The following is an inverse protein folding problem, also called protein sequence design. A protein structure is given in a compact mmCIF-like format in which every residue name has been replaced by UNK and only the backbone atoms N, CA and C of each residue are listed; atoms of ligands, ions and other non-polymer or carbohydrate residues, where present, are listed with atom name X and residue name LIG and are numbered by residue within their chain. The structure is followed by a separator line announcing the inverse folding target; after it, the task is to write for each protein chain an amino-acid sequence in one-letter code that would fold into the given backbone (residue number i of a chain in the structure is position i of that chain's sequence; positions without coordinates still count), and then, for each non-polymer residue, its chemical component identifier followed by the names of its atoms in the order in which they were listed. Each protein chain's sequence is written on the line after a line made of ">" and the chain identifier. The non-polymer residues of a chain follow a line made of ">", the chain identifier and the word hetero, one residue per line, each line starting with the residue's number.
data_IF_232071576017
#
_entry.id   IF_232071576017
#
_cell.length_a   1.000
_cell.length_b   1.000
_cell.length_c   1.000
_cell.angle_alpha   90.00
_cell.angle_beta   90.00
_cell.angle_gamma   90.00
#
_symmetry.space_group_name_H-M   'P 1'
#
loop_
_entity.id
_entity.type
_entity.pdbx_description
1 polymer ?
#
# COMPACT_ATOMS: atom_id res chain seq x y z
N UNK A 1 19.48 -23.85 30.34
CA UNK A 1 19.25 -21.99 30.52
C UNK A 1 19.93 -21.82 29.42
N UNK A 2 18.81 -21.08 28.93
CA UNK A 2 19.03 -20.18 27.76
C UNK A 2 19.72 -19.31 27.25
N UNK A 3 20.39 -18.92 26.82
CA UNK A 3 21.58 -17.62 26.60
C UNK A 3 20.34 -16.76 25.63
N UNK A 4 20.75 -15.32 25.44
CA UNK A 4 20.50 -14.51 24.59
C UNK A 4 20.69 -14.43 23.15
N UNK A 5 21.74 -15.39 23.09
CA UNK A 5 22.21 -15.93 21.81
C UNK A 5 21.60 -16.75 21.36
N UNK A 6 21.54 -17.73 22.13
CA UNK A 6 20.29 -18.92 21.36
C UNK A 6 19.08 -18.83 21.31
N UNK A 7 18.64 -17.75 21.98
CA UNK A 7 17.04 -17.09 21.78
C UNK A 7 17.09 -16.41 20.53
N UNK A 8 17.99 -15.54 20.38
CA UNK A 8 18.08 -14.58 19.07
C UNK A 8 18.22 -15.98 17.90
N UNK A 9 19.03 -16.58 17.81
CA UNK A 9 18.61 -17.77 16.78
C UNK A 9 17.87 -18.59 16.80
N UNK A 10 17.08 -18.69 17.75
CA UNK A 10 16.25 -19.54 18.16
C UNK A 10 14.73 -18.92 17.02
N UNK A 11 14.52 -17.50 17.65
CA UNK A 11 13.76 -16.54 17.26
C UNK A 11 13.79 -16.48 15.70
N UNK A 12 15.57 -16.45 14.81
CA UNK A 12 15.43 -16.01 14.12
C UNK A 12 14.93 -17.39 12.62
N UNK A 13 15.39 -18.57 13.07
CA UNK A 13 15.25 -19.70 12.58
C UNK A 13 13.39 -20.02 12.54
N UNK A 14 12.79 -19.90 14.11
CA UNK A 14 11.50 -19.81 13.99
C UNK A 14 10.65 -18.68 12.72
N UNK A 15 11.01 -17.53 12.88
CA UNK A 15 10.75 -16.40 11.77
C UNK A 15 11.22 -16.78 10.65
N UNK A 16 11.99 -17.12 10.17
CA UNK A 16 12.58 -17.58 9.08
C UNK A 16 11.61 -19.15 8.40
N UNK A 17 10.92 -20.06 9.05
CA UNK A 17 10.35 -21.32 9.00
C UNK A 17 9.00 -20.52 8.48
N UNK A 18 8.31 -19.95 9.60
CA UNK A 18 6.96 -18.81 9.27
C UNK A 18 7.08 -18.10 8.28
N UNK A 19 8.14 -17.43 7.38
CA UNK A 19 8.47 -17.03 6.40
C UNK A 19 8.46 -17.87 5.07
N UNK A 20 7.17 -18.73 4.76
CA UNK A 20 7.18 -19.13 3.54
C UNK A 20 7.14 -18.05 2.57
N UNK A 21 8.11 -17.20 1.39
CA UNK A 21 7.72 -16.61 0.80
C UNK A 21 6.26 -16.47 0.22
N UNK A 22 5.68 -15.10 0.06
CA UNK A 22 4.27 -15.71 -0.80
C UNK A 22 4.97 -16.22 -2.20
N UNK A 23 3.96 -17.37 -2.66
CA UNK A 23 4.18 -17.57 -4.30
C UNK A 23 3.71 -15.91 -5.13
N UNK A 24 4.07 -16.21 -6.48
CA UNK A 24 3.66 -15.24 -7.49
C UNK A 24 2.14 -14.89 -7.19
N UNK A 25 1.45 -16.32 -7.76
CA UNK A 25 0.30 -15.99 -7.34
C UNK A 25 -0.18 -15.54 -6.23
N UNK A 26 0.15 -15.69 -5.06
CA UNK A 26 -0.13 -15.10 -4.06
C UNK A 26 -0.11 -13.49 -4.20
N UNK A 27 0.85 -13.01 -4.37
CA UNK A 27 1.33 -11.37 -4.53
C UNK A 27 0.69 -10.86 -5.67
N UNK A 28 0.14 -11.71 -6.61
CA UNK A 28 -0.66 -11.18 -7.88
C UNK A 28 -2.10 -10.76 -7.51
N UNK A 29 -2.65 -11.69 -6.34
CA UNK A 29 -4.02 -11.77 -5.81
C UNK A 29 -3.91 -10.44 -5.02
N UNK A 30 -2.98 -10.01 -3.92
CA UNK A 30 -3.10 -9.41 -2.88
C UNK A 30 -2.90 -7.72 -3.70
N UNK A 31 -2.05 -7.77 -4.87
CA UNK A 31 -1.50 -6.40 -5.02
C UNK A 31 -2.60 -6.34 -6.25
N UNK A 32 -3.22 -7.26 -6.93
CA UNK A 32 -4.43 -6.64 -7.77
C UNK A 32 -5.44 -5.48 -7.85
N UNK A 33 -6.01 -5.60 -6.10
CA UNK A 33 -6.69 -4.31 -6.02
C UNK A 33 -6.37 -2.81 -5.75
N UNK A 34 -4.66 -2.48 -6.04
CA UNK A 34 -4.61 -1.45 -5.73
C UNK A 34 -3.42 -1.58 -7.12
N UNK A 35 -3.30 -2.56 -7.45
CA UNK A 35 -2.02 -2.36 -8.42
C UNK A 35 -1.99 -1.25 -9.61
N UNK A 36 -3.25 -0.40 -10.46
CA UNK A 36 -3.52 0.40 -10.84
C UNK A 36 -3.59 1.93 -9.70
N UNK A 37 -3.23 2.38 -8.62
CA UNK A 37 -3.09 3.29 -7.91
C UNK A 37 -2.48 3.97 -8.24
N UNK A 38 -2.48 5.90 -8.65
CA UNK A 38 -1.05 5.95 -8.88
C UNK A 38 -0.10 5.71 -7.86
N UNK A 39 1.21 6.14 -8.57
CA UNK A 39 2.25 5.45 -7.98
C UNK A 39 2.72 5.74 -6.56
N UNK A 40 2.29 7.37 -6.73
CA UNK A 40 2.75 7.75 -4.88
C UNK A 40 1.91 7.50 -4.25
N UNK A 41 0.59 7.20 -4.67
CA UNK A 41 -0.36 6.56 -3.69
C UNK A 41 -0.02 5.22 -2.99
N UNK A 42 -0.10 4.59 -4.11
CA UNK A 42 0.56 2.94 -3.80
C UNK A 42 1.26 2.80 -2.96
N UNK A 43 2.38 3.79 -3.04
CA UNK A 43 3.73 3.60 -2.19
C UNK A 43 3.25 4.18 -1.07
N UNK A 44 2.73 5.18 -0.43
CA UNK A 44 1.87 5.31 0.73
C UNK A 44 0.74 4.30 1.09
N UNK A 45 0.09 3.24 0.51
CA UNK A 45 -1.09 1.89 0.72
C UNK A 45 0.23 1.16 1.40
N UNK A 46 1.36 0.62 0.19
CA UNK A 46 2.48 0.09 0.73
C UNK A 46 3.38 0.20 2.12
N UNK A 47 3.52 1.27 2.62
CA UNK A 47 4.07 1.80 3.65
C UNK A 47 3.39 1.33 4.34
N UNK A 48 1.80 2.11 4.49
CA UNK A 48 0.85 2.17 5.81
C UNK A 48 0.64 0.78 6.31
N UNK A 49 0.43 -0.18 5.08
CA UNK A 49 0.39 -1.63 5.43
C UNK A 49 0.83 -2.28 6.56
N UNK A 50 2.52 -1.91 6.32
CA UNK A 50 3.14 -2.28 8.03
C UNK A 50 3.14 -1.63 9.44
N UNK A 51 1.60 -0.71 9.27
CA UNK A 51 1.26 -0.67 10.15
C UNK A 51 -0.19 -0.37 10.58
N UNK A 52 -0.72 -1.35 10.89
CA UNK A 52 -1.99 -1.91 10.64
C UNK A 52 -2.75 -1.06 11.88
N UNK A 53 -2.57 -1.13 13.02
CA UNK A 53 -3.12 -0.55 13.83
C UNK A 53 -3.15 1.15 13.15
N UNK A 54 -2.25 1.41 13.39
CA UNK A 54 -2.32 3.22 12.83
C UNK A 54 -3.34 3.38 11.79
N UNK A 55 -3.58 2.93 10.51
CA UNK A 55 -4.39 2.90 9.63
C UNK A 55 -6.13 2.25 10.08
N UNK A 56 -6.36 1.82 10.97
CA UNK A 56 -7.49 1.28 11.74
C UNK A 56 -7.64 2.73 13.01
N UNK A 57 -6.96 3.24 13.44
CA UNK A 57 -7.06 4.93 14.31
C UNK A 57 -6.83 5.65 12.97
N UNK A 58 -6.77 5.82 12.19
CA UNK A 58 -6.31 6.77 11.22
C UNK A 58 -8.16 6.66 9.92
N UNK A 59 -8.54 5.70 10.01
CA UNK A 59 -9.49 5.05 9.29
C UNK A 59 -11.38 5.44 10.51
N UNK A 60 -10.91 5.29 11.61
CA UNK A 60 -11.63 5.85 12.72
C UNK A 60 -11.82 7.36 12.81
N UNK A 61 -10.51 8.31 12.97
CA UNK A 61 -10.12 9.24 12.71
C UNK A 61 -11.22 10.45 11.35
N UNK A 62 -10.89 9.64 10.25
CA UNK A 62 -11.64 9.58 9.32
C UNK A 62 -12.94 9.79 9.37
N UNK A 63 -13.64 8.68 9.60
CA UNK A 63 -15.42 8.32 9.71
C UNK A 63 -15.45 9.37 10.62
N UNK A 64 -14.93 9.75 11.45
CA UNK A 64 -15.32 10.91 12.71
C UNK A 64 -15.19 12.29 12.29
N UNK A 65 -14.47 12.48 11.32
CA UNK A 65 -14.47 13.66 10.75
C UNK A 65 -14.51 13.95 8.82
N UNK A 66 -15.56 13.34 8.39
CA UNK A 66 -16.48 13.48 7.51
C UNK A 66 -15.92 14.34 6.60
N UNK A 67 -15.65 15.50 6.63
CA UNK A 67 -15.89 16.93 6.20
C UNK A 67 -14.50 17.18 5.42
N UNK A 68 -12.91 16.50 6.43
CA UNK A 68 -12.07 16.46 5.95
C UNK A 68 -11.12 15.36 5.28
N UNK A 69 -10.35 15.85 4.03
CA UNK A 69 -10.32 15.02 2.94
C UNK A 69 -9.09 15.86 2.01
N UNK A 70 -8.28 15.58 1.30
CA UNK A 70 -7.19 15.89 0.81
C UNK A 70 -6.13 16.45 1.74
N UNK A 71 -5.56 17.87 1.45
CA UNK A 71 -4.33 18.38 2.38
C UNK A 71 -4.79 18.82 3.84
N UNK A 72 -6.16 18.89 3.86
CA UNK A 72 -6.56 19.90 5.07
C UNK A 72 -7.05 18.35 5.89
N UNK A 73 -6.93 17.20 5.68
CA UNK A 73 -6.71 16.04 6.49
C UNK A 73 -5.69 15.83 6.67
N UNK A 74 -4.68 15.89 6.04
CA UNK A 74 -3.36 15.55 6.52
C UNK A 74 -2.82 16.85 7.10
N UNK A 75 -2.87 18.18 7.36
CA UNK A 75 -2.60 18.81 7.93
C UNK A 75 -3.65 18.76 9.66
N UNK A 76 -4.63 18.57 9.48
CA UNK A 76 -5.38 18.20 10.70
C UNK A 76 -5.16 17.24 11.30
N UNK A 77 -4.07 16.06 10.92
CA UNK A 77 -3.48 14.79 12.09
C UNK A 77 -1.70 15.22 12.31
N UNK A 78 -1.30 16.26 11.10
CA UNK A 78 0.11 16.41 11.28
C UNK A 78 0.83 16.39 12.70
N UNK A 79 0.20 17.07 13.71
CA UNK A 79 0.57 16.86 14.94
C UNK A 79 0.40 15.39 15.84
N UNK A 80 -0.36 13.95 15.35
CA UNK A 80 -0.08 12.86 15.55
C UNK A 80 0.81 11.89 15.41
N UNK A 81 1.32 10.86 16.30
CA UNK A 81 2.36 10.14 16.37
C UNK A 81 2.57 8.81 15.01
N UNK A 82 1.12 9.26 14.31
CA UNK A 82 1.30 7.83 13.18
C UNK A 82 2.52 8.00 12.19
N UNK A 83 2.80 6.88 11.68
CA UNK A 83 3.58 7.37 10.60
C UNK A 83 3.37 8.14 9.20
N UNK A 84 4.32 8.54 8.39
CA UNK A 84 3.87 9.93 8.03
C UNK A 84 2.94 8.81 6.32
N UNK A 85 3.19 7.95 6.01
CA UNK A 85 2.18 7.30 4.95
C UNK A 85 1.02 7.27 5.72
N UNK A 86 0.57 6.58 6.70
CA UNK A 86 -0.72 7.03 7.44
C UNK A 86 -1.13 8.17 7.30
N UNK A 87 -0.50 8.90 7.93
CA UNK A 87 -0.81 11.00 7.58
C UNK A 87 -1.18 10.69 6.23
N UNK A 88 -0.35 11.02 5.15
CA UNK A 88 -0.91 10.56 3.86
C UNK A 88 -2.21 10.45 3.15
N UNK A 89 -2.62 8.98 4.15
CA UNK A 89 -3.88 8.31 3.47
C UNK A 89 -4.98 8.82 4.38
N UNK A 90 -4.75 10.05 5.05
CA UNK A 90 -6.34 10.75 5.58
C UNK A 90 -6.70 11.39 4.37
N UNK A 91 -5.79 11.63 3.16
CA UNK A 91 -6.85 12.46 2.34
C UNK A 91 -7.24 11.62 1.50
N UNK A 92 -7.34 10.41 1.17
CA UNK A 92 -7.87 9.38 0.74
C UNK A 92 -8.84 8.85 1.75
N UNK A 93 -9.98 9.47 2.30
CA UNK A 93 -10.94 8.10 3.33
C UNK A 93 -11.17 6.95 2.62
N UNK A 94 -11.76 7.03 1.50
CA UNK A 94 -12.01 5.95 0.86
C UNK A 94 -11.33 4.66 0.81
N UNK A 95 -9.60 5.19 0.53
CA UNK A 95 -8.78 3.88 0.73
C UNK A 95 -8.30 3.54 2.33
N UNK A 96 -8.69 3.98 3.48
CA UNK A 96 -8.20 4.18 4.36
C UNK A 96 -9.33 3.13 4.83
N UNK A 97 -10.84 3.01 4.63
CA UNK A 97 -12.00 3.06 4.83
C UNK A 97 -11.75 1.23 4.42
N UNK A 98 -11.45 1.05 2.70
CA UNK A 98 -11.04 -0.38 2.48
C UNK A 98 -10.03 -0.88 3.52
N UNK A 99 -8.76 -0.42 3.62
CA UNK A 99 -7.84 -0.82 4.61
C UNK A 99 -7.98 -1.83 5.21
N UNK A 100 -9.11 -0.97 6.70
CA UNK A 100 -9.76 -1.46 7.63
C UNK A 100 -10.65 -2.24 7.82
N UNK A 101 -11.51 -1.82 6.44
CA UNK A 101 -12.65 -3.17 6.21
C UNK A 101 -11.86 -4.79 5.82
N UNK A 102 -10.73 -4.07 5.26
CA UNK A 102 -10.09 -5.62 4.42
C UNK A 102 -8.54 -5.48 5.68
N UNK A 103 -8.95 -5.87 7.08
CA UNK A 103 -7.55 -5.46 8.00
C UNK A 103 -6.61 -6.96 7.52
N UNK A 104 -7.45 -7.94 7.41
CA UNK A 104 -6.43 -8.80 6.71
C UNK A 104 -5.21 -8.97 5.82
N UNK A 105 -6.28 -8.28 5.15
CA UNK A 105 -5.54 -8.60 3.77
C UNK A 105 -4.60 -7.34 3.83
N UNK A 106 -4.57 -6.26 4.76
CA UNK A 106 -3.86 -5.05 4.61
C UNK A 106 -2.37 -5.61 5.31
N UNK A 107 -2.83 -6.07 6.47
CA UNK A 107 -1.62 -6.87 7.45
C UNK A 107 -0.64 -7.65 6.53
N UNK A 108 -1.26 -8.28 5.56
CA UNK A 108 -0.73 -9.57 4.79
C UNK A 108 -0.06 -8.81 3.76
N UNK A 109 -0.44 -7.79 3.12
CA UNK A 109 -0.04 -6.69 2.29
C UNK A 109 1.44 -6.30 2.97
N UNK A 110 1.60 -5.90 4.66
CA UNK A 110 2.58 -5.58 4.73
C UNK A 110 3.39 -6.21 5.00
N UNK A 111 3.26 -7.56 5.40
CA UNK A 111 4.54 -8.44 5.59
C UNK A 111 4.59 -8.94 4.36
N UNK A 112 3.77 -9.20 2.98
CA UNK A 112 4.95 -8.78 1.99
C UNK A 112 5.83 -8.51 1.63
N UNK A 113 5.04 -7.35 2.01
CA UNK A 113 6.31 -5.76 1.57
C UNK A 113 7.61 -5.74 2.33
N UNK A 114 7.37 -5.95 3.40
CA UNK A 114 8.79 -5.80 4.71
C UNK A 114 9.67 -7.15 4.59
N UNK A 115 8.98 -8.26 4.13
CA UNK A 115 9.87 -9.28 3.20
C UNK A 115 10.22 -9.67 1.84
N UNK A 116 9.67 -9.14 1.03
CA UNK A 116 9.82 -9.19 -0.04
C UNK A 116 9.30 -8.02 -1.10
N UNK A 117 10.52 -7.23 -0.49
CA UNK A 117 9.64 -5.55 -1.28
C UNK A 117 9.91 -5.92 -2.94
N UNK A 118 11.09 -6.01 -3.23
CA UNK A 118 11.59 -6.34 -4.61
C UNK A 118 10.31 -7.33 -5.29
N UNK A 119 10.25 -8.08 -4.81
CA UNK A 119 8.96 -8.84 -5.69
C UNK A 119 7.82 -8.64 -6.05
N UNK A 120 7.65 -7.59 -4.32
CA UNK A 120 6.08 -6.84 -4.76
C UNK A 120 6.41 -5.35 -5.59
N UNK A 121 7.20 -5.04 -5.73
CA UNK A 121 7.68 -4.09 -7.00
C UNK A 121 7.72 -4.78 -8.59
N UNK A 122 7.87 -5.79 -8.50
CA UNK A 122 8.16 -6.35 -9.55
C UNK A 122 6.81 -7.07 -9.76
N UNK A 123 5.95 -7.42 -8.83
CA UNK A 123 4.61 -7.94 -9.31
C UNK A 123 3.67 -6.40 -9.45
N UNK A 124 3.71 -5.87 -8.89
CA UNK A 124 3.23 -4.41 -9.65
C UNK A 124 3.43 -3.95 -11.33
N UNK A 125 4.71 -4.22 -11.14
CA UNK A 125 4.98 -3.70 -12.94
C UNK A 125 4.63 -4.92 -13.50
N UNK A 126 4.23 -6.04 -13.33
CA UNK A 126 3.89 -7.29 -13.97
C UNK A 126 2.56 -7.09 -14.29
N UNK A 127 1.52 -6.72 -13.25
CA UNK A 127 0.35 -6.24 -13.13
C UNK A 127 0.22 -4.62 -14.20
N UNK A 128 1.06 -4.27 -14.14
CA UNK A 128 0.84 -2.82 -14.81
C UNK A 128 1.20 -3.13 -16.51
N UNK A 129 1.93 -4.32 -16.97
CA UNK A 129 1.94 -4.59 -18.11
C UNK A 129 0.91 -5.42 -18.63
N UNK A 130 0.07 -6.38 -17.56
CA UNK A 130 -0.84 -7.25 -18.20
C UNK A 130 -2.02 -6.16 -18.02
N UNK A 131 -2.38 -4.79 -17.45
CA UNK A 131 -3.47 -4.08 -17.80
C UNK A 131 -3.41 -3.08 -18.88
N UNK A 132 -1.75 -3.32 -19.74
CA UNK A 132 -1.61 -2.30 -20.72
C UNK A 132 -2.18 -3.35 -21.79
N UNK A 133 -1.74 -4.79 -22.11
CA UNK A 133 -1.79 -5.30 -22.90
C UNK A 133 -3.43 -5.48 -23.21
N UNK A 134 -4.02 -5.74 -21.88
CA UNK A 134 -6.21 -5.92 -22.10
C UNK A 134 -6.46 -4.81 -22.56
N UNK A 135 -5.57 -3.05 -22.68
CA UNK A 135 -5.94 -2.07 -23.02
C UNK A 135 -6.99 -1.38 -21.76
N UNK A 136 -6.78 -2.02 -20.59
CA UNK A 136 -7.37 -1.56 -19.03
C UNK A 136 -6.50 -0.04 -18.65
N UNK A 137 -5.03 -0.03 -19.57
CA UNK A 137 -4.06 1.36 -18.62
C UNK A 137 -4.11 2.14 -20.04
N UNK A 138 -4.68 3.08 -20.04
CA UNK A 138 -4.45 4.17 -20.66
C UNK A 138 -4.49 5.51 -19.76
N UNK A 139 -3.72 6.72 -20.44
CA UNK A 139 -3.66 7.98 -19.90
C UNK A 139 -5.31 8.49 -20.31
N UNK A 140 -5.56 9.16 -19.15
CA UNK A 140 -6.78 9.72 -18.87
C UNK A 140 -6.53 11.28 -18.66
N UNK A 141 -7.87 11.67 -18.20
CA UNK A 141 -7.94 13.01 -17.46
C UNK A 141 -7.95 12.84 -15.94
N UNK A 142 -8.23 11.36 -15.25
CA UNK A 142 -8.11 10.95 -14.17
C UNK A 142 -6.52 10.60 -13.90
N UNK A 143 -5.55 10.25 -14.83
CA UNK A 143 -4.63 9.44 -14.89
C UNK A 143 -3.39 9.53 -15.70
N UNK A 144 -2.47 9.43 -15.75
CA UNK A 144 -1.63 9.61 -16.73
C UNK A 144 -0.78 8.52 -16.75
N UNK A 145 -0.48 7.77 -17.57
CA UNK A 145 0.23 6.55 -17.81
C UNK A 145 1.82 6.84 -18.55
N UNK A 146 3.03 6.37 -18.35
CA UNK A 146 4.22 6.92 -18.43
C UNK A 146 5.24 5.82 -18.77
N UNK A 147 5.98 5.57 -19.42
CA UNK A 147 6.72 4.66 -19.73
C UNK A 147 8.25 5.04 -19.88
N UNK A 148 9.16 4.21 -19.04
CA UNK A 148 11.09 4.17 -18.90
C UNK A 148 11.21 2.96 -19.05
N UNK A 149 11.48 2.28 -20.20
CA UNK A 149 11.87 1.06 -20.47
C UNK A 149 10.86 0.13 -20.33
N UNK A 150 11.32 -0.89 -19.44
CA UNK A 150 10.06 -1.79 -19.52
C UNK A 150 9.45 -1.11 -17.84
N UNK A 151 9.59 -0.35 -17.51
CA UNK A 151 8.82 0.10 -16.28
C UNK A 151 7.89 0.91 -16.94
N UNK A 152 6.58 0.91 -16.07
CA UNK A 152 5.31 1.70 -16.53
C UNK A 152 4.84 2.68 -14.84
N UNK A 153 4.97 3.69 -15.14
CA UNK A 153 4.52 4.68 -14.41
C UNK A 153 3.32 4.95 -14.23
N UNK A 154 2.22 5.14 -13.09
CA UNK A 154 1.47 5.64 -13.04
C UNK A 154 1.17 6.94 -12.35
N UNK A 155 1.14 7.75 -12.75
CA UNK A 155 1.13 9.08 -12.43
C UNK A 155 -0.27 10.02 -12.92
N UNK A 156 -0.29 10.44 -11.01
CA UNK A 156 -1.38 11.73 -10.80
C UNK A 156 -1.18 13.02 -11.67
N UNK A 157 -2.79 13.43 -12.54
CA UNK A 157 -2.84 14.33 -13.31
C UNK A 157 -2.53 15.81 -12.53
N UNK A 158 -1.74 16.77 -13.67
CA UNK A 158 -1.66 17.92 -12.68
C UNK A 158 -2.82 18.80 -11.92
N UNK A 159 -3.50 18.31 -11.78
CA UNK A 159 -5.05 18.71 -11.04
C UNK A 159 -5.03 18.07 -9.41
N UNK A 160 -5.90 18.59 -9.12
CA UNK A 160 -5.92 18.04 -7.35
C UNK A 160 -6.88 17.13 -7.93
N UNK A 161 -7.54 16.66 -8.33
CA UNK A 161 -8.65 15.29 -8.40
C UNK A 161 -7.29 14.00 -8.79
N UNK A 162 -7.88 13.30 -7.44
CA UNK A 162 -7.07 11.91 -7.60
C UNK A 162 -8.09 10.88 -7.92
N UNK A 163 -7.80 9.95 -8.42
CA UNK A 163 -8.36 8.79 -8.85
C UNK A 163 -8.18 7.73 -8.53
N UNK A 164 -9.00 6.75 -7.96
CA UNK A 164 -8.91 5.53 -7.02
C UNK A 164 -9.93 4.88 -8.17
N UNK A 165 -9.33 4.14 -8.82
CA UNK A 165 -9.83 2.77 -9.37
C UNK A 165 -10.28 1.61 -8.26
N UNK A 166 -10.98 1.00 -8.89
CA UNK A 166 -12.00 -0.13 -7.84
C UNK A 166 -11.71 -1.09 -8.25
#
# INVERSE_FOLDING_TARGET
>A
YVTWETYESYFAQAFAQDRVPFRQAELDQMLAPVALYPDSLLSQVLMASTYPLEVVQAARWSRANPGLKGQDAVQAVEHLDWDPSVKSLTAFPQVLSIMDEKLEWTKTLGEAFLAQQADVLDTVQGLHRRAEAAGNLRSSEQMRVARQGEVIYIQQPATEVVYVPY
#
